data_IF_626612402229
#
_entry.id   IF_626612402229
#
_cell.length_a   1.000
_cell.length_b   1.000
_cell.length_c   1.000
_cell.angle_alpha   90.00
_cell.angle_beta   90.00
_cell.angle_gamma   90.00
#
_symmetry.space_group_name_H-M   'P 1'
#
loop_
_entity.id
_entity.type
_entity.pdbx_description
1 polymer ?
#
# COMPACT_ATOMS: atom_id res chain seq x y z
N UNK A 1 0.99 -15.69 -2.63
CA UNK A 1 2.12 -17.04 -2.72
C UNK A 1 3.46 -16.02 -3.47
N UNK A 2 4.27 -16.64 -3.32
CA UNK A 2 5.77 -15.60 -3.96
C UNK A 2 5.85 -16.93 -4.96
N UNK A 3 6.08 -16.57 -6.09
CA UNK A 3 6.73 -17.00 -7.45
C UNK A 3 7.96 -17.90 -7.03
N UNK A 4 8.46 -18.44 -7.89
CA UNK A 4 10.07 -19.03 -7.69
C UNK A 4 11.06 -17.72 -8.10
N UNK A 5 10.79 -16.68 -8.63
CA UNK A 5 11.26 -15.22 -8.73
C UNK A 5 11.19 -14.16 -7.77
N UNK A 6 10.09 -14.81 -6.09
CA UNK A 6 9.83 -13.79 -5.73
C UNK A 6 8.60 -12.65 -5.75
N UNK A 7 8.14 -13.10 -6.89
CA UNK A 7 6.94 -11.98 -7.00
C UNK A 7 5.44 -12.46 -6.25
N UNK A 8 5.30 -11.44 -5.68
CA UNK A 8 3.55 -11.67 -5.03
C UNK A 8 2.82 -11.90 -5.69
N UNK A 9 2.27 -13.50 -6.01
CA UNK A 9 0.81 -13.51 -6.52
C UNK A 9 -0.40 -13.75 -5.57
N UNK A 10 -1.70 -12.48 -5.74
CA UNK A 10 -2.92 -12.78 -4.93
C UNK A 10 -3.86 -14.09 -5.87
N UNK A 11 -3.51 -15.01 -5.19
CA UNK A 11 -4.83 -15.94 -6.17
C UNK A 11 -6.60 -15.33 -5.93
N UNK A 12 -7.40 -15.62 -6.82
CA UNK A 12 -8.56 -14.84 -7.02
C UNK A 12 -8.61 -13.27 -6.87
N UNK A 13 -7.21 -12.72 -7.37
CA UNK A 13 -7.25 -11.37 -7.75
C UNK A 13 -8.15 -11.23 -9.24
N UNK A 14 -9.15 -10.17 -9.21
CA UNK A 14 -9.66 -10.26 -10.57
C UNK A 14 -9.01 -8.93 -11.35
N UNK A 15 -8.67 -8.91 -12.52
CA UNK A 15 -8.16 -8.17 -13.20
C UNK A 15 -9.11 -7.74 -14.42
N UNK A 16 -9.33 -6.40 -14.88
CA UNK A 16 -10.50 -6.37 -15.71
C UNK A 16 -9.95 -5.25 -16.81
N UNK A 17 -9.66 -5.57 -17.95
CA UNK A 17 -8.82 -4.81 -19.44
C UNK A 17 -9.73 -3.54 -19.60
N UNK A 18 -9.19 -2.67 -19.65
CA UNK A 18 -9.71 -1.24 -19.41
C UNK A 18 -9.78 -0.41 -20.82
N UNK A 19 -10.32 -0.15 -21.74
CA UNK A 19 -9.94 0.80 -23.02
C UNK A 19 -9.77 2.16 -23.12
N UNK A 20 -10.12 2.62 -21.97
CA UNK A 20 -10.48 4.25 -21.52
C UNK A 20 -10.54 4.59 -19.94
N UNK A 21 -9.95 5.74 -20.18
CA UNK A 21 -10.24 6.84 -18.62
C UNK A 21 -11.02 6.32 -17.94
N UNK A 22 -12.29 7.08 -18.66
CA UNK A 22 -13.77 6.46 -17.82
C UNK A 22 -14.04 5.01 -17.73
N UNK A 23 -13.66 4.08 -18.17
CA UNK A 23 -13.61 2.78 -17.53
C UNK A 23 -12.94 2.38 -16.43
N UNK A 24 -11.40 3.10 -16.29
CA UNK A 24 -10.74 3.37 -14.49
C UNK A 24 -11.37 3.86 -13.81
N UNK A 25 -12.09 4.84 -13.53
CA UNK A 25 -12.98 5.63 -13.04
C UNK A 25 -14.29 4.53 -12.51
N UNK A 26 -14.89 4.23 -13.75
CA UNK A 26 -15.95 2.79 -13.67
C UNK A 26 -15.71 2.10 -11.94
N UNK A 27 -14.70 1.15 -12.27
CA UNK A 27 -14.14 0.09 -12.01
C UNK A 27 -13.86 1.45 -10.29
N UNK A 28 -12.95 2.00 -10.15
CA UNK A 28 -12.96 2.46 -8.91
C UNK A 28 -13.92 2.75 -8.15
N UNK A 29 -15.11 3.23 -8.82
CA UNK A 29 -16.52 3.45 -8.24
C UNK A 29 -17.44 2.23 -8.09
N UNK A 30 -17.30 1.18 -8.92
CA UNK A 30 -17.45 0.00 -7.98
C UNK A 30 -16.87 -1.06 -7.28
N UNK A 31 -15.52 -0.68 -7.31
CA UNK A 31 -14.81 -0.98 -6.24
C UNK A 31 -15.03 -0.03 -4.71
N UNK A 32 -14.98 0.71 -4.66
CA UNK A 32 -15.20 2.30 -3.44
C UNK A 32 -16.96 1.61 -3.09
N UNK A 33 -17.72 1.30 -4.20
CA UNK A 33 -18.87 0.92 -4.01
C UNK A 33 -18.90 -0.33 -2.77
N UNK A 34 -18.32 -1.45 -3.38
CA UNK A 34 -18.26 -2.79 -3.13
C UNK A 34 -17.49 -2.49 -1.43
N UNK A 35 -16.29 -1.72 -1.26
CA UNK A 35 -15.77 -1.40 -0.18
C UNK A 35 -16.74 -0.55 1.04
N UNK A 36 -17.63 -0.01 0.63
CA UNK A 36 -18.94 1.36 1.09
C UNK A 36 -19.63 -0.42 2.48
N UNK A 37 -20.07 -1.06 1.13
CA UNK A 37 -21.13 -1.99 1.11
C UNK A 37 -20.50 -2.53 2.76
N UNK A 38 -19.41 -3.27 2.56
CA UNK A 38 -18.94 -4.38 3.68
C UNK A 38 -18.62 -3.34 4.51
N UNK A 39 -18.66 -2.38 4.74
CA UNK A 39 -18.33 -0.96 6.06
C UNK A 39 -19.73 -1.49 6.92
N UNK A 40 -20.98 -1.50 6.31
CA UNK A 40 -22.04 -1.10 6.57
C UNK A 40 -22.73 -2.40 7.33
N UNK A 41 -22.31 -3.91 6.65
CA UNK A 41 -22.43 -4.94 7.16
C UNK A 41 -21.93 -5.11 8.56
N UNK A 42 -20.72 -4.61 8.56
CA UNK A 42 -19.86 -4.98 10.15
C UNK A 42 -19.71 -3.82 10.82
N UNK A 43 -19.88 -2.50 10.51
CA UNK A 43 -19.40 -1.15 11.30
C UNK A 43 -18.15 -0.98 10.83
N UNK A 44 -17.76 0.45 10.46
CA UNK A 44 -16.69 1.17 10.11
C UNK A 44 -15.31 0.26 9.86
N UNK A 45 -15.44 -0.54 9.12
CA UNK A 45 -14.12 -1.04 8.70
C UNK A 45 -13.40 -0.35 7.82
N UNK A 46 -13.52 0.71 6.99
CA UNK A 46 -12.96 1.55 6.33
C UNK A 46 -11.66 2.36 7.04
N UNK A 47 -11.57 2.43 7.89
CA UNK A 47 -10.35 2.73 8.68
C UNK A 47 -9.56 1.61 9.30
N UNK A 48 -9.86 0.98 8.82
CA UNK A 48 -9.45 -0.76 9.49
C UNK A 48 -9.20 -1.69 8.17
N UNK A 49 -8.81 -1.05 6.87
CA UNK A 49 -8.47 -1.99 6.52
C UNK A 49 -7.69 -1.23 4.77
N UNK A 50 -6.53 -2.04 4.40
CA UNK A 50 -5.43 -1.39 3.53
C UNK A 50 -6.03 -1.30 1.99
N UNK A 51 -6.51 -0.67 1.08
CA UNK A 51 -6.50 -0.90 -0.12
C UNK A 51 -5.36 -0.73 -1.35
N UNK A 52 -5.54 -1.66 -2.38
CA UNK A 52 -4.42 -1.75 -3.11
C UNK A 52 -4.74 -1.45 -4.75
N UNK A 53 -4.88 -0.43 -5.54
CA UNK A 53 -5.49 -0.11 -6.60
C UNK A 53 -4.48 -0.16 -7.62
N UNK A 54 -4.36 -1.44 -8.52
CA UNK A 54 -2.74 -1.52 -9.32
C UNK A 54 -3.59 -1.13 -11.09
N UNK A 55 -2.64 -0.39 -11.66
CA UNK A 55 -3.08 -0.20 -13.05
C UNK A 55 -2.04 -0.63 -13.67
N UNK A 56 -1.89 -1.70 -14.44
CA UNK A 56 -0.48 -1.96 -15.50
C UNK A 56 -0.94 -1.98 -16.55
N UNK A 57 0.17 -1.08 -17.52
CA UNK A 57 -0.12 -0.37 -18.85
C UNK A 57 1.01 -1.03 -19.74
N UNK A 58 0.50 -1.95 -20.70
CA UNK A 58 1.57 -2.79 -21.66
C UNK A 58 1.35 -1.80 -23.17
N UNK A 59 3.05 -1.06 -23.08
CA UNK A 59 2.76 -0.77 -24.40
C UNK A 59 3.79 -1.35 -25.13
N UNK A 60 3.39 -1.74 -26.46
CA UNK A 60 3.94 -2.02 -27.40
C UNK A 60 4.17 -0.62 -28.62
N UNK A 61 5.66 -1.28 -28.69
CA UNK A 61 6.47 -0.03 -29.54
C UNK A 61 7.84 -1.02 -30.31
N UNK A 62 7.65 0.16 -31.77
CA UNK A 62 9.22 -0.37 -32.40
C UNK A 62 10.35 0.35 -32.09
N UNK A 63 11.27 -0.13 -32.02
CA UNK A 63 12.43 0.99 -31.82
C UNK A 63 12.55 1.52 -32.80
N UNK A 64 13.40 2.20 -33.15
CA UNK A 64 14.16 3.38 -34.71
C UNK A 64 15.31 1.98 -35.36
N UNK A 65 15.36 1.08 -34.88
CA UNK A 65 16.11 -0.26 -35.69
C UNK A 65 14.68 -1.36 -36.55
N UNK A 66 13.72 -1.16 -35.71
CA UNK A 66 12.71 -2.23 -36.27
C UNK A 66 12.22 -3.42 -35.28
N UNK A 67 13.17 -3.12 -33.96
CA UNK A 67 12.81 -4.06 -33.10
C UNK A 67 11.68 -4.17 -32.57
N UNK A 68 11.05 -4.98 -32.30
CA UNK A 68 9.67 -4.89 -31.03
C UNK A 68 9.97 -4.68 -29.93
N UNK A 69 9.54 -3.72 -29.16
CA UNK A 69 9.89 -3.85 -27.94
C UNK A 69 8.39 -3.37 -26.97
N UNK A 70 8.70 -4.28 -25.69
CA UNK A 70 7.33 -4.22 -25.14
C UNK A 70 7.82 -3.66 -23.61
N UNK A 71 7.40 -2.61 -22.96
CA UNK A 71 7.01 -1.92 -21.78
C UNK A 71 6.37 -1.46 -21.27
N UNK A 72 6.43 -2.19 -19.97
CA UNK A 72 5.29 -2.06 -18.72
C UNK A 72 5.31 -1.69 -17.74
N UNK A 73 4.55 -0.47 -17.84
CA UNK A 73 4.43 0.13 -16.54
C UNK A 73 2.91 -0.16 -15.27
N UNK A 74 3.56 -0.35 -14.20
CA UNK A 74 2.62 -0.25 -13.02
C UNK A 74 2.64 0.83 -12.11
N UNK A 75 1.25 1.43 -11.87
CA UNK A 75 0.61 2.11 -10.69
C UNK A 75 0.27 2.15 -9.49
N UNK A 76 0.72 1.95 -8.64
CA UNK A 76 -0.17 1.28 -7.38
C UNK A 76 -0.66 2.75 -6.30
N UNK A 77 -1.85 2.27 -6.35
CA UNK A 77 -2.38 3.30 -5.41
C UNK A 77 -2.55 2.82 -4.35
N UNK A 78 -2.04 3.10 -3.07
CA UNK A 78 -2.00 2.55 -2.28
C UNK A 78 -3.22 3.45 -0.94
N UNK A 79 -3.96 3.34 -0.51
CA UNK A 79 -5.03 3.71 0.71
C UNK A 79 -4.65 2.87 2.03
N UNK A 80 -4.32 3.29 2.61
CA UNK A 80 -3.68 2.58 4.30
C UNK A 80 -4.70 2.71 5.34
N UNK A 81 -4.68 1.95 5.93
CA UNK A 81 -5.67 2.27 7.20
C UNK A 81 -5.32 3.01 8.00
N UNK A 82 -5.76 3.71 8.86
CA UNK A 82 -5.44 4.76 10.18
C UNK A 82 -4.57 3.89 10.78
N UNK A 83 -4.05 4.67 11.21
CA UNK A 83 -2.56 4.73 12.15
C UNK A 83 -2.72 4.62 13.60
N UNK A 84 -4.02 5.10 13.95
CA UNK A 84 -3.95 5.30 15.59
C UNK A 84 -3.77 4.15 16.27
N UNK A 85 -3.41 4.31 17.57
CA UNK A 85 -3.32 3.44 18.49
C UNK A 85 -4.51 2.48 18.82
N UNK A 86 -4.59 1.20 19.06
CA UNK A 86 -5.92 0.30 19.55
C UNK A 86 -6.56 0.66 21.17
N UNK A 87 -5.22 1.35 21.79
CA UNK A 87 -5.72 1.61 23.21
C UNK A 87 -6.43 2.78 23.41
N UNK A 88 -6.48 3.45 22.44
CA UNK A 88 -7.61 4.33 22.34
C UNK A 88 -8.85 4.56 21.64
N UNK A 89 -8.94 3.16 20.83
CA UNK A 89 -9.93 2.60 20.37
C UNK A 89 -11.00 1.92 20.93
N UNK A 90 -10.69 1.95 22.22
CA UNK A 90 -11.68 1.25 22.84
C UNK A 90 -12.18 -0.24 22.57
N UNK A 91 -11.60 -0.72 21.81
CA UNK A 91 -11.51 -1.92 21.10
C UNK A 91 -11.64 -3.48 22.19
N UNK A 92 -12.80 -3.95 22.67
CA UNK A 92 -12.74 -5.49 23.53
C UNK A 92 -13.05 -6.02 22.22
N UNK A 93 -12.52 -7.69 22.88
CA UNK A 93 -12.42 -9.07 22.37
C UNK A 93 -13.18 -9.11 20.90
N UNK A 94 -12.77 -10.05 20.13
CA UNK A 94 -12.46 -10.51 18.48
C UNK A 94 -11.85 -9.06 17.89
N UNK A 95 -12.34 -7.93 17.75
CA UNK A 95 -11.79 -6.39 17.47
C UNK A 95 -9.89 -6.34 17.68
N UNK A 96 -9.65 -6.73 19.58
CA UNK A 96 -8.40 -6.46 18.89
C UNK A 96 -7.18 -6.72 18.56
N UNK A 97 -7.66 -8.39 17.64
CA UNK A 97 -6.94 -9.23 17.01
C UNK A 97 -6.91 -8.44 15.71
N UNK A 98 -7.69 -8.04 15.40
CA UNK A 98 -8.16 -7.18 13.86
C UNK A 98 -6.87 -6.10 14.06
N UNK A 99 -7.86 -4.93 14.60
CA UNK A 99 -6.87 -3.77 15.57
C UNK A 99 -5.31 -4.20 15.17
N UNK A 100 -4.90 -5.33 16.02
CA UNK A 100 -3.33 -5.71 16.08
C UNK A 100 -2.64 -5.80 14.84
N UNK A 101 -3.48 -7.02 14.20
CA UNK A 101 -3.09 -6.89 12.55
C UNK A 101 -2.70 -5.76 11.92
N UNK A 102 -3.71 -4.89 11.92
CA UNK A 102 -3.64 -4.06 10.65
C UNK A 102 -2.53 -2.48 11.36
N UNK A 103 -2.31 -2.61 13.09
CA UNK A 103 -1.48 -1.88 13.36
C UNK A 103 -0.04 -2.85 13.15
N UNK A 104 -0.07 -3.99 13.35
CA UNK A 104 1.27 -5.24 12.76
C UNK A 104 1.61 -4.54 11.46
N UNK A 105 0.77 -4.71 10.48
CA UNK A 105 0.99 -4.35 9.15
C UNK A 105 1.92 -2.76 9.01
N UNK A 106 1.24 -1.82 9.88
CA UNK A 106 1.76 -0.59 9.31
C UNK A 106 3.00 -0.92 10.12
N UNK A 107 3.27 -1.24 11.17
CA UNK A 107 4.06 -1.26 12.07
C UNK A 107 5.71 -1.99 11.34
N UNK A 108 5.13 -3.05 10.36
CA UNK A 108 6.12 -3.84 9.42
C UNK A 108 6.53 -3.05 8.15
N UNK A 109 5.36 -2.02 7.98
CA UNK A 109 5.88 -1.06 6.71
C UNK A 109 6.88 -0.53 6.91
N UNK A 110 6.80 0.45 8.37
CA UNK A 110 8.26 1.36 9.00
C UNK A 110 8.90 0.13 9.41
N UNK A 111 9.39 -0.55 9.89
CA UNK A 111 10.65 -1.69 10.07
C UNK A 111 11.38 -1.91 8.70
N UNK A 112 10.60 -2.18 7.23
CA UNK A 112 10.66 -2.44 6.22
C UNK A 112 11.57 -1.14 5.37
N UNK A 113 11.01 0.23 5.69
CA UNK A 113 11.30 1.35 5.23
C UNK A 113 12.61 1.69 5.94
N UNK A 114 12.62 1.40 7.19
CA UNK A 114 13.90 1.87 8.17
C UNK A 114 14.99 0.96 7.37
N UNK A 115 14.68 -0.03 7.53
CA UNK A 115 15.61 -0.97 6.80
C UNK A 115 16.19 -1.11 5.17
N UNK A 116 15.60 -0.12 4.40
CA UNK A 116 15.99 -0.02 3.62
C UNK A 116 16.68 1.38 3.84
N UNK A 117 16.51 2.44 4.51
CA UNK A 117 17.26 3.60 4.28
C UNK A 117 18.65 3.09 5.26
N UNK A 118 19.23 1.87 5.97
CA UNK A 118 20.14 1.60 6.95
C UNK A 118 20.85 0.38 5.57
N UNK A 119 20.51 0.25 5.15
CA UNK A 119 21.13 -0.92 3.63
C UNK A 119 21.04 -2.16 4.73
N UNK A 120 20.08 -1.93 5.22
CA UNK A 120 20.68 -3.39 6.10
C UNK A 120 20.11 -4.84 5.19
N UNK A 121 21.07 -5.80 5.44
CA UNK A 121 21.28 -7.05 4.80
C UNK A 121 19.90 -7.79 4.68
N UNK A 122 19.25 -7.58 5.60
CA UNK A 122 18.04 -8.28 5.57
C UNK A 122 16.60 -7.46 5.69
N UNK A 123 15.55 -7.40 4.71
CA UNK A 123 14.34 -6.37 5.08
C UNK A 123 13.05 -7.10 5.04
N UNK A 124 12.58 -6.76 5.92
CA UNK A 124 11.20 -8.25 6.63
C UNK A 124 10.17 -7.85 5.68
N UNK A 125 10.12 -7.86 4.77
CA UNK A 125 8.88 -7.90 3.56
C UNK A 125 7.96 -8.99 4.11
N UNK A 126 8.59 -10.07 4.42
CA UNK A 126 6.99 -11.32 4.61
C UNK A 126 6.30 -11.15 5.78
N UNK A 127 6.71 -10.38 7.05
CA UNK A 127 5.62 -9.98 8.36
C UNK A 127 4.82 -9.54 8.07
N UNK A 128 4.42 -9.14 6.92
CA UNK A 128 3.01 -8.58 6.80
C UNK A 128 2.44 -8.62 5.25
N UNK A 129 1.22 -9.06 5.18
CA UNK A 129 0.73 -9.37 3.46
C UNK A 129 0.92 -8.03 2.66
N UNK A 130 1.17 -6.90 3.59
CA UNK A 130 1.03 -5.64 2.91
C UNK A 130 2.13 -5.36 2.43
N UNK A 131 3.18 -5.49 2.93
CA UNK A 131 4.38 -5.26 2.89
C UNK A 131 5.24 -6.35 1.68
N UNK A 132 4.25 -7.58 1.75
CA UNK A 132 4.83 -8.52 0.72
C UNK A 132 4.40 -8.13 -0.48
N UNK A 133 3.34 -7.64 -0.72
CA UNK A 133 2.24 -7.18 -2.02
C UNK A 133 3.42 -6.23 -2.64
N UNK A 134 3.84 -5.10 -1.64
CA UNK A 134 4.39 -3.56 -1.57
C UNK A 134 6.09 -4.20 -2.39
N UNK A 135 6.44 -5.08 -1.94
CA UNK A 135 7.60 -5.41 -2.18
C UNK A 135 8.86 -4.61 -3.22
N UNK A 136 8.01 -4.75 -4.50
CA UNK A 136 8.27 -4.31 -6.11
C UNK A 136 8.32 -2.71 -5.64
N UNK A 137 7.40 -2.13 -5.09
CA UNK A 137 7.07 -0.43 -4.89
C UNK A 137 8.25 0.27 -3.98
N UNK A 138 8.31 -0.37 -2.43
CA UNK A 138 9.18 -0.13 -1.67
C UNK A 138 10.97 -0.50 -1.55
N UNK A 139 11.22 -1.87 -2.64
CA UNK A 139 12.47 -1.90 -2.85
C UNK A 139 13.29 -2.39 -4.38
N UNK A 140 12.13 -2.10 -5.15
CA UNK A 140 12.40 -2.31 -6.82
C UNK A 140 13.17 -0.80 -7.19
N UNK A 141 13.45 -1.23 -8.16
CA UNK A 141 13.44 -0.15 -9.37
C UNK A 141 12.46 1.04 -9.61
N UNK A 142 11.86 1.98 -8.41
CA UNK A 142 10.48 2.38 -8.73
C UNK A 142 10.28 3.70 -8.14
N UNK A 143 9.56 4.52 -8.74
CA UNK A 143 9.29 5.60 -8.32
C UNK A 143 8.34 5.68 -7.27
N UNK A 144 8.55 6.22 -5.76
CA UNK A 144 7.38 6.06 -4.95
C UNK A 144 7.25 6.96 -4.03
N UNK A 145 5.70 7.42 -3.77
CA UNK A 145 5.42 8.96 -3.18
C UNK A 145 4.37 8.59 -2.10
N UNK A 146 4.84 8.68 -1.03
CA UNK A 146 4.19 9.00 0.09
C UNK A 146 3.42 10.01 1.02
N UNK A 147 1.91 9.90 0.49
CA UNK A 147 1.05 11.41 1.37
C UNK A 147 1.12 11.15 2.79
N UNK A 148 1.56 11.81 4.03
CA UNK A 148 1.20 11.44 4.99
C UNK A 148 -0.07 12.85 5.25
N UNK A 149 -1.21 12.25 5.94
CA UNK A 149 -2.02 12.80 6.05
C UNK A 149 -2.40 13.15 7.65
N UNK A 150 -2.58 14.34 8.35
CA UNK A 150 -2.29 14.67 9.31
C UNK A 150 -3.40 15.61 9.71
N UNK A 151 -3.53 15.42 11.27
CA UNK A 151 -4.84 15.91 12.34
C UNK A 151 -4.68 17.66 12.21
N UNK A 152 -4.54 18.88 12.39
CA UNK A 152 -4.52 19.83 13.16
C UNK A 152 -4.71 20.31 14.21
N UNK A 153 -5.96 19.50 14.73
CA UNK A 153 -6.20 19.02 16.15
C UNK A 153 -5.26 19.05 17.50
N UNK A 154 -5.51 19.58 18.50
CA UNK A 154 -4.44 19.14 19.37
C UNK A 154 -4.78 17.64 20.23
N UNK A 155 -6.53 17.18 19.99
CA UNK A 155 -6.33 16.02 20.04
C UNK A 155 -5.67 14.78 19.60
N UNK A 156 -4.82 15.07 18.04
CA UNK A 156 -4.60 14.19 17.43
C UNK A 156 -2.23 14.48 17.64
N UNK A 157 -1.97 15.14 18.55
CA UNK A 157 -0.40 15.54 18.93
C UNK A 157 0.30 14.75 18.59
N UNK A 158 0.11 13.28 19.33
CA UNK A 158 0.95 12.14 19.32
C UNK A 158 0.64 11.61 17.99
N UNK A 159 -0.47 11.78 17.43
CA UNK A 159 -0.34 10.73 16.53
C UNK A 159 0.11 11.71 14.74
N UNK A 160 0.00 12.63 14.78
CA UNK A 160 0.53 14.03 13.80
C UNK A 160 2.16 13.63 14.46
N UNK A 161 2.39 13.73 15.30
CA UNK A 161 4.26 13.89 15.58
C UNK A 161 4.90 12.09 14.69
N UNK A 162 4.20 10.98 15.30
CA UNK A 162 4.17 10.24 15.02
C UNK A 162 4.21 9.58 13.16
N UNK A 163 3.29 9.82 12.92
CA UNK A 163 2.99 10.27 11.69
C UNK A 163 4.30 10.95 10.53
N UNK A 164 4.81 12.06 11.39
CA UNK A 164 5.89 12.91 10.47
C UNK A 164 6.66 12.91 10.71
N UNK A 165 7.07 11.64 11.96
CA UNK A 165 8.72 11.04 12.43
C UNK A 165 8.65 10.02 11.07
N UNK A 166 7.59 9.02 11.15
CA UNK A 166 7.46 8.12 9.81
C UNK A 166 8.08 8.82 8.64
N UNK A 167 6.74 9.97 8.34
CA UNK A 167 7.22 10.49 6.52
C UNK A 167 9.07 11.14 6.65
N UNK A 168 9.08 11.54 7.47
CA UNK A 168 10.87 12.00 7.72
C UNK A 168 11.87 10.59 7.96
N UNK A 169 11.59 9.98 8.23
CA UNK A 169 12.54 8.58 7.55
C UNK A 169 12.29 8.04 6.50
N UNK A 170 10.59 7.94 6.03
CA UNK A 170 10.95 7.52 4.01
C UNK A 170 11.44 8.38 3.48
N UNK A 171 11.72 10.06 3.48
CA UNK A 171 12.31 10.82 2.33
C UNK A 171 13.48 10.72 2.88
N UNK A 172 14.24 9.65 3.44
CA UNK A 172 15.62 9.42 3.44
C UNK A 172 16.18 8.27 2.68
N UNK A 173 14.84 7.46 2.44
CA UNK A 173 14.87 6.69 1.76
C UNK A 173 14.93 6.68 0.00
N UNK A 174 13.77 7.78 -0.43
CA UNK A 174 13.81 7.90 -1.42
C UNK A 174 14.90 9.02 -2.24
N UNK A 175 15.76 9.58 -1.65
CA UNK A 175 16.93 10.75 -2.22
C UNK A 175 17.99 9.96 -2.37
N UNK A 176 18.17 8.73 -2.06
CA UNK A 176 18.89 7.86 -2.34
C UNK A 176 18.78 6.81 -3.77
N UNK A 177 17.97 6.78 -4.43
CA UNK A 177 17.02 6.45 -5.28
C UNK A 177 16.43 6.84 -6.83
#
# INVERSE_FOLDING_TARGET
MEDGKGFVFVRGLEEEVVYSAGEIYKILDKGSAKRRTAETLLNKQSSRSHSIFSITIHIKELTHEGEEMIKIGKLNLVDLAGSENISRSGARDGRAREAGEINKSLLTLGRVINALVEHSGHVPYRDSKLTRLLRDSLGGKTKTCIIATISPSVYCLEETLSTLDYAHRAKKYQEQT
#
